data_IF_864853639052
#
_entry.id   IF_864853639052
#
_cell.length_a   1.000
_cell.length_b   1.000
_cell.length_c   1.000
_cell.angle_alpha   90.00
_cell.angle_beta   90.00
_cell.angle_gamma   90.00
#
_symmetry.space_group_name_H-M   'P 1'
#
loop_
_entity.id
_entity.type
_entity.pdbx_description
1 polymer ?
#
# COMPACT_ATOMS: atom_id res chain seq x y z
N UNK A 1 -19.49 -8.86 1.14
CA UNK A 1 -18.62 -7.74 1.58
C UNK A 1 -17.33 -7.73 0.09
N UNK A 2 -17.07 -7.01 -0.96
CA UNK A 2 -15.98 -6.64 -0.88
C UNK A 2 -14.54 -6.07 -0.45
N UNK A 3 -13.68 -6.58 0.24
CA UNK A 3 -12.98 -6.33 0.97
C UNK A 3 -12.23 -5.12 0.93
N UNK A 4 -11.62 -4.20 1.38
CA UNK A 4 -11.15 -2.80 1.52
C UNK A 4 -9.70 -3.98 0.99
N UNK A 5 -8.72 -2.65 0.12
CA UNK A 5 -7.13 -2.93 0.49
C UNK A 5 -6.44 -2.88 1.28
N UNK A 6 -5.48 -3.48 1.68
CA UNK A 6 -4.63 -2.83 2.81
C UNK A 6 -4.11 -1.03 2.92
N UNK A 7 -4.13 -0.87 1.58
CA UNK A 7 -3.73 0.52 1.60
C UNK A 7 -5.14 1.48 1.89
N UNK A 8 -6.04 0.96 2.13
CA UNK A 8 -7.46 1.57 2.18
C UNK A 8 -7.57 1.57 3.35
N UNK A 9 -6.54 1.12 4.52
CA UNK A 9 -6.96 1.27 6.24
C UNK A 9 -6.07 2.75 6.65
N UNK A 10 -6.21 3.14 7.63
CA UNK A 10 -5.70 4.15 8.18
C UNK A 10 -4.12 3.71 8.67
N UNK A 11 -3.93 2.44 8.21
CA UNK A 11 -2.52 2.45 8.69
C UNK A 11 -1.83 1.95 7.24
N UNK A 12 -2.40 1.38 6.36
CA UNK A 12 -1.81 1.19 4.79
C UNK A 12 -1.86 2.85 4.23
N UNK A 13 -2.80 3.90 5.02
CA UNK A 13 -2.15 5.18 4.15
C UNK A 13 -1.26 5.69 5.05
N UNK A 14 -0.97 5.50 6.39
CA UNK A 14 0.37 5.94 7.20
C UNK A 14 1.58 5.14 6.42
N UNK A 15 1.54 3.93 6.15
CA UNK A 15 2.52 3.24 5.10
C UNK A 15 3.02 4.11 3.76
N UNK A 16 1.89 4.41 3.27
CA UNK A 16 2.28 5.56 1.82
C UNK A 16 2.79 7.01 2.03
N UNK A 17 2.52 7.47 3.17
CA UNK A 17 2.72 8.70 3.55
C UNK A 17 4.41 8.89 4.39
N UNK A 18 4.78 7.71 4.75
CA UNK A 18 6.09 7.40 5.52
C UNK A 18 7.22 7.16 3.97
N UNK A 19 6.53 6.89 2.68
CA UNK A 19 7.42 6.67 1.38
C UNK A 19 7.11 5.24 0.92
N UNK A 20 6.54 4.40 1.54
CA UNK A 20 6.32 2.52 1.08
C UNK A 20 5.27 2.61 -0.06
N UNK A 21 6.09 1.66 -1.03
CA UNK A 21 5.10 1.93 -2.54
C UNK A 21 4.87 0.72 -2.46
N UNK A 22 5.21 -0.31 -1.56
CA UNK A 22 4.89 -1.94 -1.74
C UNK A 22 4.42 -2.29 -0.28
N UNK A 23 3.00 -3.01 -0.50
CA UNK A 23 1.87 -3.75 0.73
C UNK A 23 1.54 -5.00 0.06
N UNK A 24 1.89 -5.70 1.62
CA UNK A 24 1.37 -7.32 1.31
C UNK A 24 1.01 -7.78 2.92
N UNK A 25 -0.16 -8.26 2.68
CA UNK A 25 -1.49 -8.65 3.94
C UNK A 25 -0.75 -9.94 4.33
N UNK A 26 -0.56 -10.70 4.94
CA UNK A 26 -0.47 -11.99 5.65
C UNK A 26 -1.31 -12.45 6.39
N UNK A 27 -2.08 -13.09 5.93
CA UNK A 27 -3.28 -13.55 7.03
C UNK A 27 -2.72 -15.51 6.73
N UNK A 28 -2.78 -16.17 8.41
CA UNK A 28 -2.57 -17.43 7.92
C UNK A 28 -3.56 -17.99 9.20
N UNK A 29 -4.64 -18.86 8.73
CA UNK A 29 -5.95 -19.32 9.50
C UNK A 29 -4.82 -20.49 10.09
N UNK A 30 -5.69 -20.10 11.75
CA UNK A 30 -5.19 -21.09 12.68
C UNK A 30 -4.59 -22.44 12.37
N UNK A 31 -3.46 -22.47 12.39
CA UNK A 31 -3.22 -24.14 12.05
C UNK A 31 -1.58 -23.86 11.46
N UNK A 32 -1.00 -23.14 11.55
CA UNK A 32 0.97 -23.24 11.15
C UNK A 32 1.55 -22.31 11.26
N UNK A 33 2.03 -21.96 12.36
CA UNK A 33 3.94 -21.20 12.67
C UNK A 33 2.79 -19.67 12.72
N UNK A 34 2.68 -19.30 14.17
CA UNK A 34 2.60 -18.27 15.43
C UNK A 34 2.65 -17.26 14.67
N UNK A 35 1.73 -15.91 14.00
CA UNK A 35 2.61 -14.54 13.37
C UNK A 35 0.87 -14.48 13.53
N UNK A 36 0.10 -13.34 13.65
CA UNK A 36 -1.05 -12.50 13.75
C UNK A 36 -0.68 -11.69 12.35
N UNK A 37 -2.13 -11.26 12.33
CA UNK A 37 -2.15 -10.68 10.84
C UNK A 37 -1.53 -9.37 10.83
N UNK A 38 -0.62 -9.23 9.95
CA UNK A 38 0.66 -8.51 9.76
C UNK A 38 -0.02 -7.65 8.17
N UNK A 39 0.94 -6.43 8.27
CA UNK A 39 1.13 -5.32 7.02
C UNK A 39 1.80 -5.37 7.00
N UNK A 40 2.83 -5.90 5.62
CA UNK A 40 4.59 -5.77 5.44
C UNK A 40 4.21 -4.45 4.51
N UNK A 41 5.73 -3.57 4.68
CA UNK A 41 5.53 -2.69 3.74
C UNK A 41 6.97 -2.07 3.27
N UNK A 42 7.47 -1.94 1.98
CA UNK A 42 8.96 -1.93 1.62
C UNK A 42 8.96 -1.09 0.91
N UNK A 43 10.04 -0.03 1.60
CA UNK A 43 10.30 0.83 0.14
C UNK A 43 11.32 0.51 -1.13
N UNK A 44 11.66 1.34 -1.82
CA UNK A 44 12.21 1.07 -2.98
C UNK A 44 13.22 2.06 -3.22
N UNK A 45 14.82 1.71 -3.87
CA UNK A 45 15.40 2.54 -4.12
C UNK A 45 15.40 3.65 -5.08
N UNK A 46 14.30 3.14 -6.39
CA UNK A 46 14.05 3.49 -8.06
C UNK A 46 13.01 4.06 -7.79
N UNK A 47 12.82 5.12 -8.18
CA UNK A 47 11.54 6.10 -8.39
C UNK A 47 10.92 5.41 -9.49
N UNK A 48 11.67 5.03 -10.68
CA UNK A 48 10.53 4.29 -11.75
C UNK A 48 10.14 3.08 -11.10
N UNK A 49 10.34 2.37 -10.42
CA UNK A 49 9.75 1.02 -9.37
C UNK A 49 8.50 1.86 -8.76
N UNK A 50 9.03 2.90 -7.75
CA UNK A 50 8.09 3.35 -7.07
C UNK A 50 6.79 4.29 -7.73
N UNK A 51 6.76 4.50 -8.74
CA UNK A 51 5.58 4.90 -9.26
C UNK A 51 5.10 3.92 -10.03
N UNK A 52 5.68 2.56 -10.61
CA UNK A 52 4.87 1.78 -10.89
C UNK A 52 3.85 0.80 -10.10
N UNK A 53 4.82 0.70 -8.80
CA UNK A 53 3.95 0.23 -8.10
C UNK A 53 2.84 1.16 -7.11
N UNK A 54 2.39 2.34 -6.70
CA UNK A 54 2.12 3.48 -6.53
C UNK A 54 1.00 2.89 -7.64
N UNK A 55 0.75 3.26 -8.65
CA UNK A 55 -0.05 3.24 -10.07
C UNK A 55 -0.72 1.56 -9.94
N UNK A 56 0.26 0.36 -9.30
CA UNK A 56 -0.23 -0.75 -9.29
C UNK A 56 -1.42 -0.66 -7.88
N UNK A 57 -1.21 -0.09 -6.98
CA UNK A 57 -1.99 0.29 -5.56
C UNK A 57 -3.27 1.19 -6.33
N UNK A 58 -2.72 2.18 -7.06
CA UNK A 58 -4.63 2.55 -7.34
C UNK A 58 -5.16 2.07 -7.96
N UNK A 59 -5.05 1.07 -8.90
CA UNK A 59 -6.09 0.21 -9.22
C UNK A 59 -6.74 -0.47 -7.98
N UNK A 60 -6.11 -0.93 -6.75
CA UNK A 60 -6.81 -1.77 -6.09
C UNK A 60 -7.91 -0.99 -5.04
N UNK A 61 -7.42 -0.05 -4.84
CA UNK A 61 -7.89 0.97 -3.50
C UNK A 61 -9.44 1.39 -4.18
N UNK A 62 -10.31 1.37 -3.06
CA UNK A 62 -11.51 1.96 -3.08
C UNK A 62 -12.02 3.26 -2.78
N UNK A 63 -11.26 3.97 -1.83
CA UNK A 63 -11.63 4.87 -1.21
C UNK A 63 -10.90 6.21 -1.44
N UNK A 64 -11.70 7.57 -1.84
CA UNK A 64 -10.89 8.29 -2.91
C UNK A 64 -10.17 9.34 -2.16
N UNK A 65 -10.34 9.27 -1.12
CA UNK A 65 -9.27 9.66 0.29
C UNK A 65 -7.57 9.00 -0.32
N UNK A 66 -7.83 7.90 -0.28
CA UNK A 66 -6.58 7.21 -0.56
C UNK A 66 -6.48 7.19 -2.16
N UNK A 67 -7.15 7.34 -3.16
CA UNK A 67 -7.18 7.75 -4.20
C UNK A 67 -6.53 9.00 -4.22
N UNK A 68 -6.52 10.31 -3.81
CA UNK A 68 -6.43 11.70 -3.96
C UNK A 68 -4.72 11.22 -3.07
N UNK A 69 -4.47 10.76 -1.86
CA UNK A 69 -3.56 10.62 -1.56
C UNK A 69 -2.37 10.32 -2.64
N UNK A 70 -2.22 9.21 -3.23
CA UNK A 70 -1.53 8.41 -4.36
C UNK A 70 -1.48 9.24 -5.23
N UNK A 71 -2.53 9.81 -6.11
CA UNK A 71 -2.27 10.81 -6.96
C UNK A 71 -1.33 11.75 -6.72
N UNK A 72 -1.50 12.69 -5.31
CA UNK A 72 -0.22 13.63 -5.01
C UNK A 72 0.99 12.49 -4.74
N UNK A 73 1.12 11.71 -4.74
CA UNK A 73 2.26 11.18 -4.09
C UNK A 73 3.04 10.76 -5.75
N UNK A 74 2.41 10.15 -6.28
CA UNK A 74 2.89 10.43 -7.74
C UNK A 74 3.30 11.34 -8.41
N UNK A 75 2.35 12.61 -8.07
CA UNK A 75 2.57 14.18 -8.59
C UNK A 75 4.12 14.69 -7.94
N UNK A 76 4.53 14.42 -6.57
CA UNK A 76 5.71 14.72 -5.96
C UNK A 76 7.08 14.30 -6.51
N UNK A 77 6.59 12.94 -6.72
CA UNK A 77 7.76 11.98 -7.76
C UNK A 77 8.18 12.66 -9.16
N UNK A 78 7.59 13.44 -9.54
CA UNK A 78 8.41 14.61 -11.12
C UNK A 78 9.84 14.69 -10.48
N UNK A 79 10.76 14.34 -11.38
CA UNK A 79 12.13 14.44 -12.02
C UNK A 79 11.98 16.72 -11.95
#
# INVERSE_FOLDING_TARGET
MKGLSAADTPIGRSLLSAGFSWLKTWYFPEGGNEGGVKIQANKVIDNELRRRQLQEILVEVKTDETKSLIADLLAQGKP
#
